data_IF_251502579558
#
_entry.id   IF_251502579558
#
_cell.length_a   1.000
_cell.length_b   1.000
_cell.length_c   1.000
_cell.angle_alpha   90.00
_cell.angle_beta   90.00
_cell.angle_gamma   90.00
#
_symmetry.space_group_name_H-M   'P 1'
#
loop_
_entity.id
_entity.type
_entity.pdbx_description
1 polymer ?
#
# COMPACT_ATOMS: atom_id res chain seq x y z
N UNK A 1 -83.62 0.79 2.15
CA UNK A 1 -83.05 -0.18 3.32
C UNK A 1 -82.12 -0.73 2.86
N UNK A 2 -81.01 -0.70 2.85
CA UNK A 2 -79.84 -1.95 2.51
C UNK A 2 -80.09 -2.53 1.09
N UNK A 3 -79.14 -2.40 0.14
CA UNK A 3 -77.25 -2.61 0.36
C UNK A 3 -77.17 -4.06 0.74
N UNK A 4 -76.32 -4.90 -0.75
CA UNK A 4 -75.92 -5.80 -1.13
C UNK A 4 -75.22 -6.25 -1.87
N UNK A 5 -74.18 -5.84 -2.66
CA UNK A 5 -72.45 -6.38 -2.52
C UNK A 5 -72.49 -7.29 -3.67
N UNK A 6 -71.87 -6.89 -4.90
CA UNK A 6 -71.63 -7.35 -6.14
C UNK A 6 -69.90 -7.53 -6.24
N UNK A 7 -69.38 -8.43 -5.42
CA UNK A 7 -67.42 -8.74 -5.71
C UNK A 7 -66.95 -8.86 -6.58
N UNK A 8 -67.07 -8.09 -7.69
CA UNK A 8 -65.72 -8.64 -8.71
C UNK A 8 -64.60 -9.21 -8.08
N UNK A 9 -64.04 -10.51 -8.19
CA UNK A 9 -62.67 -10.94 -8.23
C UNK A 9 -62.38 -10.21 -9.48
N UNK A 10 -61.09 -9.35 -9.01
CA UNK A 10 -59.78 -8.98 -10.13
C UNK A 10 -58.76 -9.80 -9.68
N UNK A 11 -57.96 -10.75 -10.44
CA UNK A 11 -57.12 -11.39 -10.61
C UNK A 11 -55.93 -10.50 -11.00
N UNK A 12 -55.20 -9.93 -10.14
CA UNK A 12 -53.85 -8.72 -10.44
C UNK A 12 -53.07 -9.31 -10.53
N UNK A 13 -52.33 -10.07 -11.50
CA UNK A 13 -51.07 -10.28 -12.02
C UNK A 13 -50.11 -9.52 -11.58
N UNK A 14 -49.46 -9.79 -10.28
CA UNK A 14 -48.57 -9.06 -9.68
C UNK A 14 -46.91 -8.92 -10.63
N UNK A 15 -46.46 -8.23 -12.01
CA UNK A 15 -45.84 -8.23 -12.81
C UNK A 15 -44.87 -7.56 -11.43
N UNK A 16 -43.92 -8.14 -11.00
CA UNK A 16 -42.84 -8.02 -9.84
C UNK A 16 -42.05 -7.13 -11.43
N UNK A 17 -41.86 -5.75 -10.86
CA UNK A 17 -40.78 -4.98 -11.46
C UNK A 17 -39.36 -5.14 -10.81
N UNK A 18 -38.22 -5.67 -11.46
CA UNK A 18 -37.13 -5.53 -11.11
C UNK A 18 -36.56 -4.65 -10.30
N UNK A 19 -36.22 -5.14 -8.87
CA UNK A 19 -35.76 -4.58 -8.18
C UNK A 19 -34.41 -3.49 -8.96
N UNK A 20 -34.56 -2.16 -9.13
CA UNK A 20 -34.25 -0.74 -9.58
C UNK A 20 -33.21 -1.12 -8.71
N UNK A 21 -31.55 -0.36 -8.56
CA UNK A 21 -30.82 -0.04 -7.87
C UNK A 21 -31.41 1.13 -7.00
N UNK A 22 -32.11 0.81 -5.78
CA UNK A 22 -31.79 1.84 -5.00
C UNK A 22 -31.45 2.57 -4.40
N UNK A 23 -30.27 3.46 -4.95
CA UNK A 23 -29.98 4.97 -3.96
C UNK A 23 -31.33 5.61 -4.22
N UNK A 24 -31.89 5.00 -2.71
CA UNK A 24 -32.74 5.54 -2.29
C UNK A 24 -31.80 7.32 -1.66
N UNK A 25 -32.41 8.58 -0.96
CA UNK A 25 -31.53 9.85 -1.45
C UNK A 25 -30.75 9.80 0.16
N UNK A 26 -29.70 9.52 0.07
CA UNK A 26 -28.67 9.52 0.91
C UNK A 26 -28.63 10.75 1.82
N UNK A 27 -29.16 11.19 2.86
CA UNK A 27 -29.47 12.57 3.50
C UNK A 27 -27.96 13.12 3.94
N UNK A 28 -27.07 13.74 3.29
CA UNK A 28 -26.36 14.04 3.79
C UNK A 28 -26.66 15.58 4.91
N UNK A 29 -25.60 15.78 5.76
CA UNK A 29 -26.10 16.63 6.74
C UNK A 29 -26.23 18.11 6.39
N UNK A 30 -27.32 18.78 6.61
CA UNK A 30 -28.22 20.01 6.46
C UNK A 30 -26.98 21.28 6.59
N UNK A 31 -26.85 21.84 6.37
CA UNK A 31 -25.86 23.10 6.56
C UNK A 31 -24.63 22.99 6.46
N UNK A 32 -24.46 21.72 6.38
CA UNK A 32 -22.39 21.36 6.08
C UNK A 32 -21.64 22.61 5.56
N UNK A 33 -20.69 22.59 6.65
CA UNK A 33 -19.50 23.53 6.03
C UNK A 33 -18.22 22.78 5.62
N UNK A 34 -17.95 22.69 4.46
CA UNK A 34 -16.84 21.63 4.23
C UNK A 34 -15.84 22.27 4.83
N UNK A 35 -15.26 23.51 4.73
CA UNK A 35 -14.01 24.27 5.11
C UNK A 35 -13.92 24.17 6.85
N UNK A 36 -14.98 24.05 7.92
CA UNK A 36 -14.56 23.39 9.05
C UNK A 36 -14.40 21.93 9.41
N UNK A 37 -14.37 20.77 8.13
CA UNK A 37 -13.72 19.43 8.36
C UNK A 37 -12.45 19.26 8.03
N UNK A 38 -11.76 20.62 7.30
CA UNK A 38 -10.71 20.64 6.82
C UNK A 38 -9.53 20.04 8.91
N UNK A 39 -8.44 19.66 8.77
CA UNK A 39 -7.71 19.64 9.54
C UNK A 39 -7.49 18.26 9.53
N UNK A 40 -6.97 17.35 11.01
CA UNK A 40 -6.76 15.93 11.24
C UNK A 40 -8.05 15.11 12.15
N UNK A 41 -8.16 14.13 11.65
CA UNK A 41 -9.44 13.17 12.58
C UNK A 41 -8.74 11.57 12.88
N UNK A 42 -9.42 11.42 13.58
CA UNK A 42 -8.98 9.55 14.26
C UNK A 42 -9.57 9.10 14.11
N UNK A 43 -9.17 7.54 12.93
CA UNK A 43 -10.27 6.85 12.46
C UNK A 43 -10.48 5.71 13.70
N UNK A 44 -11.84 6.06 14.23
CA UNK A 44 -12.52 5.65 15.29
C UNK A 44 -12.96 3.87 15.62
N UNK A 45 -14.02 3.90 14.69
CA UNK A 45 -14.96 2.82 14.19
C UNK A 45 -15.22 2.46 12.67
N UNK A 46 -15.22 1.26 12.64
CA UNK A 46 -15.68 0.84 10.79
C UNK A 46 -17.27 -0.13 10.88
N UNK A 47 -18.05 0.58 10.30
CA UNK A 47 -19.30 -0.84 9.79
C UNK A 47 -18.97 -0.98 8.10
N UNK A 48 -18.95 -1.94 7.88
CA UNK A 48 -18.56 -2.55 6.48
C UNK A 48 -19.55 -3.72 6.04
N UNK A 49 -20.23 -3.51 4.65
CA UNK A 49 -20.66 -4.67 3.43
C UNK A 49 -19.28 -5.18 3.13
N UNK A 50 -18.29 -4.69 3.01
CA UNK A 50 -16.99 -5.64 1.98
C UNK A 50 -16.57 -7.05 2.71
N UNK A 51 -16.61 -7.50 2.30
CA UNK A 51 -16.33 -9.32 2.57
C UNK A 51 -15.24 -9.31 3.24
N UNK A 52 -14.13 -8.96 2.25
CA UNK A 52 -12.41 -8.50 2.72
C UNK A 52 -12.71 -7.89 3.91
N UNK A 53 -13.12 -6.79 4.24
CA UNK A 53 -12.71 -5.78 5.05
C UNK A 53 -13.57 -6.65 6.86
N UNK A 54 -14.32 -7.26 6.45
CA UNK A 54 -15.09 -8.27 7.72
C UNK A 54 -14.29 -9.21 8.06
N UNK A 55 -13.45 -10.24 7.06
CA UNK A 55 -12.55 -11.70 7.23
C UNK A 55 -11.26 -10.92 7.73
N UNK A 56 -11.24 -9.79 7.83
CA UNK A 56 -9.61 -9.27 8.87
C UNK A 56 -9.75 -7.68 9.66
N UNK A 57 -10.68 -7.60 9.85
CA UNK A 57 -11.16 -6.78 10.70
C UNK A 57 -10.08 -6.40 12.32
N UNK A 58 -9.24 -7.72 12.12
CA UNK A 58 -8.37 -7.61 13.42
C UNK A 58 -6.58 -7.17 12.90
N UNK A 59 -6.62 -6.67 12.00
CA UNK A 59 -5.56 -6.44 11.18
C UNK A 59 -5.82 -4.83 11.41
N UNK A 60 -6.81 -3.93 11.39
CA UNK A 60 -7.09 -2.71 11.45
C UNK A 60 -6.90 -2.43 12.98
N UNK A 61 -6.09 -1.09 13.08
CA UNK A 61 -5.51 -0.28 13.97
C UNK A 61 -6.35 1.19 13.54
N UNK A 62 -6.19 1.88 14.91
CA UNK A 62 -6.48 2.88 14.65
C UNK A 62 -5.55 4.00 13.69
N UNK A 63 -6.15 4.84 12.25
CA UNK A 63 -4.86 5.21 11.61
C UNK A 63 -5.89 6.78 11.91
N UNK A 64 -4.90 7.94 10.80
CA UNK A 64 -5.46 9.48 10.69
C UNK A 64 -5.87 9.89 9.38
N UNK A 65 -6.90 10.47 9.38
CA UNK A 65 -7.30 11.57 8.15
C UNK A 65 -6.96 12.58 8.37
N UNK A 66 -6.36 13.18 7.47
CA UNK A 66 -6.15 14.84 7.18
C UNK A 66 -7.18 15.07 6.14
N UNK A 67 -7.48 16.52 6.06
CA UNK A 67 -8.59 16.92 5.55
C UNK A 67 -8.17 18.34 4.78
N UNK A 68 -7.70 18.27 3.63
CA UNK A 68 -7.30 19.69 3.37
C UNK A 68 -8.22 20.27 2.24
N UNK A 69 -7.38 21.45 1.59
CA UNK A 69 -7.82 22.15 0.17
C UNK A 69 -6.81 20.89 -0.82
N UNK A 70 -7.93 20.69 -1.90
CA UNK A 70 -7.55 19.53 -3.07
C UNK A 70 -6.09 20.84 -4.11
N UNK A 71 -5.71 20.61 -5.28
CA UNK A 71 -4.98 21.24 -6.00
C UNK A 71 -5.97 22.52 -6.74
N UNK A 72 -7.24 21.92 -6.51
CA UNK A 72 -8.28 22.93 -7.40
C UNK A 72 -9.42 23.63 -6.57
N UNK A 73 -10.28 23.97 -6.73
CA UNK A 73 -11.18 24.80 -5.62
C UNK A 73 -12.20 23.90 -5.82
N UNK A 74 -12.39 23.04 -6.70
CA UNK A 74 -13.51 22.04 -6.69
C UNK A 74 -13.39 20.37 -6.42
N UNK A 75 -12.12 20.03 -5.64
CA UNK A 75 -11.37 19.42 -5.01
C UNK A 75 -11.15 19.43 -3.54
N UNK A 76 -10.91 18.08 -2.57
CA UNK A 76 -10.70 18.00 -1.39
C UNK A 76 -9.33 16.83 -1.67
N UNK A 77 -8.52 17.40 -0.70
CA UNK A 77 -7.47 16.33 -0.61
C UNK A 77 -7.45 15.78 0.62
N UNK A 78 -7.37 14.09 0.84
CA UNK A 78 -7.87 13.45 2.02
C UNK A 78 -6.11 12.49 1.99
N UNK A 79 -5.74 12.39 3.21
CA UNK A 79 -4.49 12.28 3.32
C UNK A 79 -4.89 10.81 4.85
N UNK A 80 -4.49 9.48 4.43
CA UNK A 80 -4.84 8.91 5.91
C UNK A 80 -3.75 7.63 5.89
N UNK A 81 -3.16 8.40 7.33
CA UNK A 81 -2.28 7.25 7.57
C UNK A 81 -2.33 6.15 8.74
N UNK A 82 -2.38 4.97 8.29
CA UNK A 82 -2.37 3.37 9.26
C UNK A 82 -0.82 2.81 9.41
N UNK A 83 -1.18 2.31 10.73
CA UNK A 83 0.10 1.16 11.26
C UNK A 83 -0.25 -0.07 10.69
N UNK A 84 0.83 -0.66 10.47
CA UNK A 84 0.53 -2.24 10.01
C UNK A 84 1.96 -3.09 10.11
N UNK A 85 1.78 -4.01 11.22
CA UNK A 85 3.18 -4.70 11.82
C UNK A 85 4.42 -3.69 11.98
N UNK A 86 4.20 -2.66 12.20
CA UNK A 86 5.43 -1.54 12.67
C UNK A 86 5.59 -1.06 11.45
N UNK A 87 5.05 -1.10 10.23
CA UNK A 87 5.02 -0.03 9.23
C UNK A 87 3.86 0.89 8.82
N UNK A 88 4.30 1.90 8.87
CA UNK A 88 3.51 3.74 8.51
C UNK A 88 3.35 3.66 7.28
N UNK A 89 2.13 3.63 6.89
CA UNK A 89 1.33 3.70 5.30
C UNK A 89 0.71 5.20 5.09
N UNK A 90 1.12 5.66 4.48
CA UNK A 90 0.48 6.81 4.40
C UNK A 90 -0.46 6.87 2.46
N UNK A 91 -1.55 7.32 2.51
CA UNK A 91 -2.33 7.02 1.47
C UNK A 91 -3.51 8.60 1.09
N UNK A 92 -2.36 9.20 -0.47
CA UNK A 92 -3.42 10.18 0.10
C UNK A 92 -4.40 10.21 -1.45
N UNK A 93 -5.27 11.30 -2.17
CA UNK A 93 -6.45 10.82 -3.04
C UNK A 93 -7.15 12.58 -2.50
N UNK A 94 -7.41 12.29 -4.03
CA UNK A 94 -8.00 13.48 -4.73
C UNK A 94 -9.35 13.51 -4.52
N UNK A 95 -10.42 14.12 -3.51
CA UNK A 95 -11.77 13.82 -4.16
C UNK A 95 -12.70 14.74 -5.00
N UNK A 96 -13.69 14.79 -5.89
CA UNK A 96 -13.84 15.91 -6.64
C UNK A 96 -15.49 16.41 -5.56
N UNK A 97 -15.50 17.85 -4.96
CA UNK A 97 -16.80 18.03 -4.51
C UNK A 97 -17.88 18.27 -5.77
N UNK A 98 -19.05 18.05 -4.93
CA UNK A 98 -20.35 17.98 -6.05
C UNK A 98 -21.39 19.25 -5.55
N UNK A 99 -22.73 19.39 -6.33
CA UNK A 99 -23.48 20.17 -6.25
C UNK A 99 -24.08 20.45 -4.80
N UNK A 100 -24.17 19.06 -4.18
CA UNK A 100 -24.17 19.07 -3.04
C UNK A 100 -23.30 19.12 -1.68
N UNK A 101 -22.90 19.88 -0.47
CA UNK A 101 -22.15 20.17 0.21
C UNK A 101 -22.35 18.75 0.67
N UNK A 102 -20.77 18.02 1.24
CA UNK A 102 -21.16 16.76 1.74
C UNK A 102 -21.33 15.60 1.40
N UNK A 103 -21.47 15.94 -0.01
CA UNK A 103 -21.14 14.86 -0.87
C UNK A 103 -20.13 14.92 -1.90
N UNK A 104 -18.95 13.49 -2.14
CA UNK A 104 -17.94 14.03 -2.77
C UNK A 104 -17.71 12.89 -3.76
N UNK A 105 -17.08 12.81 -5.13
CA UNK A 105 -17.08 11.77 -5.65
C UNK A 105 -15.36 11.48 -6.13
N UNK A 106 -15.30 10.00 -6.58
CA UNK A 106 -13.65 9.71 -6.74
C UNK A 106 -14.02 8.67 -7.66
N UNK A 107 -12.98 8.91 -8.75
CA UNK A 107 -13.48 8.03 -9.87
C UNK A 107 -11.66 7.73 -10.85
N UNK A 108 -11.76 6.01 -10.46
CA UNK A 108 -10.07 5.81 -10.97
C UNK A 108 -10.43 4.94 -12.97
N UNK A 109 -9.81 5.77 -13.77
CA UNK A 109 -10.88 5.13 -14.71
C UNK A 109 -9.59 3.55 -15.76
N UNK A 110 -8.30 3.62 -14.49
CA UNK A 110 -7.44 2.40 -14.64
C UNK A 110 -7.96 1.35 -14.23
N UNK A 111 -9.43 1.52 -13.47
CA UNK A 111 -9.31 0.02 -12.87
C UNK A 111 -11.05 0.04 -12.57
N UNK A 112 -11.91 1.00 -13.20
CA UNK A 112 -13.12 1.16 -12.91
C UNK A 112 -13.47 0.92 -11.47
N UNK A 113 -12.93 2.09 -10.68
CA UNK A 113 -14.16 2.57 -9.14
C UNK A 113 -14.56 3.73 -9.38
N UNK A 114 -15.44 3.52 -9.01
CA UNK A 114 -16.35 4.92 -8.22
C UNK A 114 -16.33 4.70 -7.04
N UNK A 115 -15.90 5.62 -6.25
CA UNK A 115 -16.09 5.82 -4.77
C UNK A 115 -17.43 7.38 -4.62
N UNK A 116 -18.16 7.33 -3.86
CA UNK A 116 -19.24 8.26 -3.22
C UNK A 116 -19.12 8.13 -1.97
N UNK A 117 -19.28 9.99 -1.41
CA UNK A 117 -18.46 9.46 0.11
C UNK A 117 -19.70 10.63 0.69
N UNK A 118 -20.29 10.41 1.41
CA UNK A 118 -21.52 11.42 2.01
C UNK A 118 -21.10 11.70 3.47
N UNK A 119 -20.77 12.99 3.98
CA UNK A 119 -20.90 13.49 5.08
C UNK A 119 -22.40 13.55 5.89
N UNK A 120 -22.48 12.20 6.91
CA UNK A 120 -24.26 12.05 7.33
C UNK A 120 -24.36 12.90 8.48
N UNK A 121 -23.21 13.32 9.86
CA UNK A 121 -23.41 14.05 11.21
C UNK A 121 -21.91 14.28 10.71
N UNK A 122 -22.06 15.49 11.16
CA UNK A 122 -20.78 16.18 12.65
C UNK A 122 -20.55 17.45 12.91
N UNK A 123 -20.31 17.51 14.02
CA UNK A 123 -20.60 18.46 14.98
C UNK A 123 -18.92 19.65 14.80
N UNK A 124 -17.70 18.76 13.42
CA UNK A 124 -16.74 19.87 13.39
C UNK A 124 -15.91 19.78 14.38
N UNK A 125 -16.01 19.61 16.04
CA UNK A 125 -15.32 20.00 17.09
C UNK A 125 -15.00 18.68 17.96
N UNK A 126 -16.18 17.44 17.58
CA UNK A 126 -16.03 16.33 18.23
C UNK A 126 -15.40 15.22 17.43
N UNK A 127 -16.63 14.80 16.75
CA UNK A 127 -17.31 13.57 15.83
C UNK A 127 -17.59 13.84 14.48
N UNK A 128 -17.15 13.17 13.32
CA UNK A 128 -18.10 12.67 12.36
C UNK A 128 -18.34 11.56 11.70
N UNK A 129 -19.30 11.25 11.17
CA UNK A 129 -19.60 9.75 10.58
C UNK A 129 -19.63 9.94 9.22
N UNK A 130 -19.31 9.12 8.45
CA UNK A 130 -18.86 9.36 6.72
C UNK A 130 -19.20 7.97 6.09
N UNK A 131 -20.29 7.96 5.18
CA UNK A 131 -20.70 7.01 4.56
C UNK A 131 -19.95 7.21 3.08
N UNK A 132 -19.18 5.95 2.91
CA UNK A 132 -18.39 5.16 1.58
C UNK A 132 -19.54 4.18 0.74
N UNK A 133 -19.90 5.09 -0.58
CA UNK A 133 -20.37 4.19 -1.25
C UNK A 133 -19.04 3.56 -2.32
N UNK A 134 -18.52 2.35 -2.80
CA UNK A 134 -17.73 2.27 -3.81
C UNK A 134 -18.33 1.03 -4.91
N UNK A 135 -18.19 1.37 -5.89
CA UNK A 135 -18.70 0.50 -7.05
C UNK A 135 -17.43 -0.05 -7.76
N UNK A 136 -16.87 -1.42 -8.32
CA UNK A 136 -15.98 -2.09 -8.22
C UNK A 136 -15.99 -3.42 -9.16
N UNK A 137 -15.05 -3.82 -9.74
CA UNK A 137 -15.16 -4.98 -10.17
C UNK A 137 -15.55 -6.41 -9.60
N UNK A 138 -15.15 -6.18 -7.97
CA UNK A 138 -14.96 -7.25 -7.11
C UNK A 138 -16.57 -6.73 -6.57
N UNK A 139 -17.66 -6.05 -7.28
CA UNK A 139 -18.86 -6.05 -7.23
C UNK A 139 -19.33 -4.68 -5.88
N UNK A 140 -20.64 -3.98 -5.60
CA UNK A 140 -20.53 -2.94 -5.24
C UNK A 140 -20.09 -3.13 -3.11
N UNK A 141 -19.89 -2.04 -2.49
CA UNK A 141 -19.61 -1.97 -1.01
C UNK A 141 -19.92 -0.63 -0.20
N UNK A 142 -20.36 -1.08 0.99
CA UNK A 142 -20.83 0.18 1.70
C UNK A 142 -20.00 -0.01 3.03
N UNK A 143 -19.37 1.13 3.40
CA UNK A 143 -18.78 1.17 3.95
C UNK A 143 -18.90 2.70 5.33
N UNK A 144 -19.45 2.35 6.73
CA UNK A 144 -19.61 3.46 7.37
C UNK A 144 -18.36 3.80 7.78
N UNK A 145 -18.15 4.82 8.40
CA UNK A 145 -16.58 5.01 9.46
C UNK A 145 -17.51 6.33 10.58
N UNK A 146 -16.91 6.02 12.02
CA UNK A 146 -16.98 7.33 12.91
C UNK A 146 -15.25 8.04 12.72
N UNK A 147 -15.23 8.83 12.85
CA UNK A 147 -14.12 10.04 12.83
C UNK A 147 -14.42 11.00 14.03
N UNK A 148 -12.88 10.81 14.90
CA UNK A 148 -12.96 11.47 16.01
C UNK A 148 -12.07 12.96 16.15
N UNK A 149 -12.41 14.00 16.48
CA UNK A 149 -10.95 14.68 16.62
C UNK A 149 -10.23 14.14 17.45
N UNK A 150 -10.65 13.47 18.67
CA UNK A 150 -9.76 12.92 19.59
C UNK A 150 -9.65 11.43 18.81
N UNK A 151 -8.57 10.20 19.59
CA UNK A 151 -8.41 9.20 19.66
C UNK A 151 -9.58 8.67 20.35
N UNK A 152 -10.21 9.20 21.57
CA UNK A 152 -10.85 8.60 22.40
C UNK A 152 -12.63 9.58 22.11
N UNK A 153 -13.45 9.19 21.79
CA UNK A 153 -14.30 9.48 22.26
C UNK A 153 -15.83 9.22 23.24
N UNK A 154 -16.87 9.51 23.24
CA UNK A 154 -17.26 9.23 24.73
C UNK A 154 -18.56 7.41 24.15
N UNK A 155 -18.72 6.68 24.95
CA UNK A 155 -19.06 5.71 24.62
C UNK A 155 -20.71 5.75 23.70
N UNK A 156 -21.33 6.57 24.12
CA UNK A 156 -22.77 7.43 23.13
C UNK A 156 -22.89 7.18 22.08
N UNK A 157 -21.59 7.73 21.55
CA UNK A 157 -20.95 8.25 20.43
C UNK A 157 -20.89 7.24 19.42
N UNK A 158 -20.44 5.91 20.23
CA UNK A 158 -19.94 4.61 19.43
C UNK A 158 -21.05 3.96 19.73
N UNK A 159 -22.01 3.73 20.41
CA UNK A 159 -23.32 3.33 20.31
C UNK A 159 -24.19 3.64 19.20
N UNK A 160 -24.25 4.92 18.78
CA UNK A 160 -24.86 5.15 18.02
C UNK A 160 -24.52 5.61 16.36
N UNK A 161 -23.41 5.20 16.37
CA UNK A 161 -22.74 4.54 14.96
C UNK A 161 -22.77 3.24 14.99
N UNK A 162 -22.98 2.75 15.69
CA UNK A 162 -23.47 1.14 15.51
C UNK A 162 -24.78 0.98 15.28
N UNK A 163 -25.37 2.14 16.10
CA UNK A 163 -26.99 2.06 15.55
C UNK A 163 -27.17 2.07 14.30
N UNK A 164 -26.57 3.64 13.74
CA UNK A 164 -26.72 4.27 12.26
C UNK A 164 -26.63 3.14 11.46
N UNK A 165 -24.77 2.48 11.57
CA UNK A 165 -25.01 1.10 10.99
C UNK A 165 -25.46 0.21 10.51
N UNK A 166 -26.19 -0.73 11.88
CA UNK A 166 -27.29 -1.74 11.44
C UNK A 166 -28.64 -0.87 10.62
N UNK A 167 -28.82 0.02 11.12
CA UNK A 167 -30.04 1.22 10.12
C UNK A 167 -29.81 0.80 8.70
N UNK A 168 -28.12 1.20 8.40
CA UNK A 168 -27.62 0.74 7.19
C UNK A 168 -27.53 -0.12 6.25
N UNK A 169 -27.95 -1.15 7.14
CA UNK A 169 -28.46 -2.98 6.43
C UNK A 169 -26.72 -3.42 6.86
N UNK A 170 -25.58 -2.33 7.31
CA UNK A 170 -24.20 -3.02 8.16
C UNK A 170 -24.95 -4.50 8.88
N UNK A 171 -24.07 -5.14 8.82
CA UNK A 171 -24.80 -6.63 9.74
C UNK A 171 -23.20 -6.60 10.50
N UNK A 172 -24.04 -6.36 12.14
CA UNK A 172 -23.32 -6.52 13.57
C UNK A 172 -22.27 -6.98 13.35
N UNK A 173 -22.09 -8.41 12.83
CA UNK A 173 -20.30 -8.72 13.34
C UNK A 173 -19.10 -7.97 11.78
N UNK A 174 -19.89 -7.35 11.84
CA UNK A 174 -18.94 -6.67 10.45
C UNK A 174 -18.64 -5.12 10.86
N UNK A 175 -19.07 -4.89 12.23
CA UNK A 175 -19.28 -3.38 12.88
C UNK A 175 -17.82 -3.53 13.85
N UNK A 176 -16.84 -2.59 14.07
CA UNK A 176 -15.32 -2.91 15.09
C UNK A 176 -15.23 -1.56 15.04
N UNK A 177 -14.70 -1.52 16.05
CA UNK A 177 -14.17 -0.02 17.04
C UNK A 177 -12.63 -0.40 16.95
N UNK A 178 -11.96 0.32 16.16
CA UNK A 178 -10.65 0.73 15.61
C UNK A 178 -9.10 0.37 17.36
N UNK A 179 -8.86 -0.42 17.48
CA UNK A 179 -7.50 -0.15 18.71
C UNK A 179 -6.71 0.63 18.60
N UNK A 180 -6.39 1.46 19.76
CA UNK A 180 -5.61 3.03 19.21
C UNK A 180 -4.15 2.38 19.64
N UNK A 181 -3.25 2.48 18.87
CA UNK A 181 -1.90 1.70 19.15
C UNK A 181 -0.94 2.58 18.68
N UNK A 182 -1.37 4.27 19.22
CA UNK A 182 -0.46 5.26 19.07
C UNK A 182 -0.48 5.54 17.61
N UNK A 183 -0.29 6.86 17.14
CA UNK A 183 -0.20 7.48 15.72
C UNK A 183 1.43 7.11 14.90
N UNK A 184 1.08 6.95 13.67
CA UNK A 184 2.32 6.73 13.02
C UNK A 184 2.61 7.99 12.10
N UNK A 185 3.22 8.13 12.04
CA UNK A 185 4.15 9.26 11.24
C UNK A 185 4.96 8.24 10.13
N UNK A 186 4.66 8.47 8.75
CA UNK A 186 5.94 7.79 7.58
C UNK A 186 7.02 8.90 8.33
N UNK A 187 8.01 8.31 8.15
CA UNK A 187 9.28 8.79 8.13
C UNK A 187 9.47 9.55 6.79
N UNK A 188 9.67 11.01 6.88
CA UNK A 188 9.68 11.59 5.54
C UNK A 188 11.14 11.21 5.43
N UNK A 189 11.25 11.01 4.11
CA UNK A 189 12.56 10.86 3.48
C UNK A 189 13.02 11.94 3.67
N UNK A 190 13.93 12.86 4.64
CA UNK A 190 14.80 13.77 4.35
C UNK A 190 15.88 13.09 3.19
N UNK A 191 15.84 14.35 2.65
CA UNK A 191 16.63 14.21 0.76
C UNK A 191 18.27 13.72 1.82
N UNK A 192 18.62 12.68 1.15
CA UNK A 192 20.18 12.00 1.73
C UNK A 192 21.39 12.83 0.82
N UNK A 193 21.83 14.31 1.18
CA UNK A 193 22.92 14.42 1.20
C UNK A 193 23.46 14.45 2.74
N UNK A 194 24.79 14.16 3.13
CA UNK A 194 25.52 14.50 4.09
C UNK A 194 25.93 13.54 5.30
N UNK A 195 25.61 11.95 5.11
CA UNK A 195 25.75 10.65 6.03
C UNK A 195 26.93 9.99 5.05
N UNK A 196 27.41 10.21 4.02
CA UNK A 196 28.70 9.85 3.16
C UNK A 196 30.12 10.60 3.51
N UNK A 197 29.71 11.40 4.53
CA UNK A 197 31.08 12.63 4.33
C UNK A 197 31.92 12.18 5.45
N UNK A 198 31.45 11.53 6.47
CA UNK A 198 32.94 11.09 7.33
C UNK A 198 33.94 10.20 7.75
N UNK A 199 33.66 9.10 6.61
CA UNK A 199 34.68 7.95 6.66
C UNK A 199 35.72 8.13 5.63
N UNK A 200 36.00 9.23 5.21
CA UNK A 200 37.16 9.51 4.36
C UNK A 200 38.26 9.89 5.30
N UNK A 201 38.05 10.53 6.33
CA UNK A 201 39.02 10.44 7.48
C UNK A 201 39.94 9.41 8.21
N UNK A 202 40.19 8.51 8.04
CA UNK A 202 41.15 7.80 8.67
C UNK A 202 42.00 6.68 7.85
N UNK A 203 43.09 7.17 6.76
CA UNK A 203 44.03 6.49 6.45
C UNK A 203 44.69 6.13 6.90
N UNK A 204 44.46 4.35 7.83
CA UNK A 204 45.50 4.16 8.58
C UNK A 204 46.60 4.00 7.76
N UNK A 205 48.27 4.78 8.25
CA UNK A 205 49.68 3.96 7.96
C UNK A 205 50.09 2.78 8.22
N UNK A 206 50.81 1.88 7.58
CA UNK A 206 51.42 0.68 7.66
C UNK A 206 52.63 0.96 9.09
N UNK A 207 52.65 0.24 9.96
CA UNK A 207 53.36 -0.15 10.60
C UNK A 207 53.62 -2.20 10.63
N UNK A 208 55.16 -1.43 10.55
CA UNK A 208 56.11 -3.33 10.45
C UNK A 208 55.76 -3.77 11.78
N UNK A 209 55.48 -4.87 11.61
CA UNK A 209 56.07 -6.01 12.93
C UNK A 209 57.37 -5.85 13.80
N UNK A 210 57.48 -6.29 15.01
CA UNK A 210 58.69 -6.83 15.50
C UNK A 210 57.98 -8.22 16.12
N UNK A 211 58.97 -9.53 15.58
CA UNK A 211 58.99 -11.03 16.33
C UNK A 211 59.37 -11.27 17.93
N UNK A 212 58.81 -11.91 18.88
CA UNK A 212 59.03 -12.47 19.40
C UNK A 212 59.12 -14.06 20.22
N UNK A 213 59.52 -14.95 20.56
CA UNK A 213 58.85 -16.07 21.08
C UNK A 213 58.24 -16.25 22.31
N UNK A 214 57.13 -17.13 22.85
CA UNK A 214 56.68 -17.46 23.98
C UNK A 214 55.99 -18.70 24.04
N UNK A 215 56.50 -20.03 24.52
CA UNK A 215 55.65 -21.25 24.71
C UNK A 215 55.18 -21.45 26.30
N UNK A 216 53.77 -22.06 26.33
CA UNK A 216 53.98 -23.18 27.03
C UNK A 216 52.16 -23.29 27.76
N UNK A 217 51.88 -24.94 27.67
CA UNK A 217 51.18 -25.62 28.06
C UNK A 217 49.75 -25.37 28.61
N UNK A 218 48.71 -26.61 28.20
CA UNK A 218 47.20 -26.47 28.39
C UNK A 218 46.58 -26.47 30.19
N UNK A 219 45.57 -27.31 30.23
CA UNK A 219 44.79 -28.11 29.33
C UNK A 219 43.11 -27.87 30.27
N UNK A 220 41.90 -28.38 29.33
CA UNK A 220 40.90 -29.14 30.08
C UNK A 220 40.49 -28.47 31.12
N UNK A 221 38.87 -28.22 31.59
CA UNK A 221 37.59 -29.31 31.16
C UNK A 221 36.61 -28.49 31.18
N UNK A 222 35.59 -29.24 30.12
CA UNK A 222 34.25 -29.41 30.35
C UNK A 222 33.02 -29.33 31.65
N UNK A 223 31.65 -29.40 31.09
CA UNK A 223 30.20 -29.62 31.20
C UNK A 223 29.89 -29.28 30.33
N UNK A 224 28.59 -29.57 29.57
CA UNK A 224 27.62 -30.66 29.31
C UNK A 224 26.61 -30.77 30.66
N UNK A 225 25.16 -30.64 30.32
CA UNK A 225 24.86 -30.61 28.86
C UNK A 225 23.21 -30.29 28.61
N UNK A 226 22.65 -30.28 27.96
CA UNK A 226 21.13 -31.07 27.46
C UNK A 226 19.97 -31.36 28.05
N UNK A 227 18.50 -30.82 27.95
CA UNK A 227 18.07 -31.23 26.65
C UNK A 227 16.39 -30.91 26.89
N UNK A 228 15.65 -31.01 26.46
CA UNK A 228 15.03 -31.08 24.58
C UNK A 228 13.97 -30.26 24.15
N UNK A 229 13.79 -29.96 22.83
CA UNK A 229 12.29 -29.34 22.49
C UNK A 229 12.22 -29.20 21.04
N UNK A 230 11.66 -29.80 20.20
CA UNK A 230 12.13 -29.72 18.89
C UNK A 230 10.96 -29.94 17.90
N UNK A 231 10.34 -28.08 16.99
CA UNK A 231 9.67 -28.87 16.11
C UNK A 231 9.84 -27.70 14.65
N UNK A 232 11.16 -27.61 14.03
CA UNK A 232 11.86 -27.97 12.51
C UNK A 232 10.82 -26.69 12.02
N UNK A 233 11.69 -25.79 11.62
CA UNK A 233 12.03 -25.31 10.21
C UNK A 233 12.97 -24.82 9.33
N UNK A 234 13.27 -25.48 8.30
CA UNK A 234 14.81 -25.38 7.88
C UNK A 234 14.46 -24.29 7.09
N UNK A 235 15.86 -23.49 7.09
CA UNK A 235 17.15 -23.75 6.95
C UNK A 235 18.03 -23.57 5.77
N UNK A 236 17.88 -22.02 5.03
CA UNK A 236 18.36 -21.65 3.53
C UNK A 236 19.14 -22.52 3.12
N UNK A 237 19.45 -23.44 2.17
CA UNK A 237 20.64 -23.67 1.26
C UNK A 237 20.62 -23.18 -0.18
N UNK A 238 21.88 -22.11 0.08
CA UNK A 238 21.86 -21.35 -1.16
C UNK A 238 22.94 -20.44 -0.80
N UNK A 239 23.94 -20.52 -1.67
CA UNK A 239 25.28 -19.30 -1.23
C UNK A 239 25.42 -18.28 -1.90
N UNK A 240 24.37 -17.01 -1.34
CA UNK A 240 24.26 -15.67 -1.30
C UNK A 240 24.54 -14.68 -0.49
N UNK A 241 25.58 -14.35 0.22
CA UNK A 241 26.25 -13.53 0.61
C UNK A 241 25.84 -12.25 0.60
N UNK A 242 24.94 -11.74 1.98
CA UNK A 242 24.32 -10.80 2.05
C UNK A 242 25.06 -9.44 2.57
N UNK A 243 25.62 -9.01 1.47
CA UNK A 243 25.94 -7.42 1.94
C UNK A 243 26.02 -6.49 1.84
N UNK A 244 25.01 -5.97 2.60
CA UNK A 244 24.73 -4.69 3.34
C UNK A 244 23.79 -4.95 4.42
N UNK A 245 24.08 -3.77 5.40
CA UNK A 245 23.24 -3.74 6.18
C UNK A 245 21.77 -3.17 6.02
N UNK A 246 20.64 -3.30 6.81
CA UNK A 246 19.51 -2.18 6.69
C UNK A 246 18.33 -2.91 5.74
N UNK A 247 18.25 -4.04 5.19
CA UNK A 247 16.67 -4.55 5.11
C UNK A 247 16.55 -5.85 5.82
N UNK A 248 15.72 -6.46 6.93
CA UNK A 248 15.23 -8.00 7.03
C UNK A 248 14.03 -8.50 6.28
N UNK A 249 14.22 -8.10 4.79
CA UNK A 249 13.49 -9.27 3.63
C UNK A 249 14.63 -9.24 2.92
N UNK A 250 14.58 -10.77 2.67
CA UNK A 250 15.67 -11.73 2.44
C UNK A 250 14.34 -11.73 0.97
N UNK A 251 14.27 -11.20 -0.18
CA UNK A 251 13.36 -11.31 -1.42
C UNK A 251 13.85 -12.55 -2.09
N UNK A 252 13.17 -13.87 -1.53
CA UNK A 252 13.22 -15.20 -2.74
C UNK A 252 13.32 -14.62 -4.16
N UNK A 253 13.66 -15.32 -4.74
CA UNK A 253 13.38 -14.83 -6.74
C UNK A 253 12.75 -15.18 -6.86
N UNK A 254 12.02 -16.82 -6.35
CA UNK A 254 10.13 -16.56 -6.14
C UNK A 254 9.41 -15.53 -6.10
N UNK A 255 9.77 -14.81 -5.85
CA UNK A 255 8.94 -13.53 -5.90
C UNK A 255 8.75 -12.35 -6.99
N UNK A 256 9.68 -12.74 -7.49
CA UNK A 256 9.71 -12.07 -8.93
C UNK A 256 9.05 -12.71 -10.20
N UNK A 257 8.49 -14.21 -9.90
CA UNK A 257 7.12 -15.04 -10.82
C UNK A 257 6.33 -14.53 -10.13
N UNK A 258 5.64 -13.89 -9.57
CA UNK A 258 4.47 -13.87 -8.96
C UNK A 258 4.03 -12.25 -9.88
N UNK A 259 2.41 -12.65 -10.34
CA UNK A 259 1.67 -11.01 -10.38
C UNK A 259 1.54 -10.32 -9.61
N UNK A 260 1.87 -9.35 -10.06
CA UNK A 260 1.41 -7.72 -9.29
C UNK A 260 0.24 -8.30 -8.44
N UNK A 261 0.18 -7.82 -7.04
CA UNK A 261 -1.03 -8.41 -6.10
C UNK A 261 -1.14 -6.72 -5.63
N UNK A 262 -2.32 -6.10 -5.74
CA UNK A 262 -2.47 -4.40 -5.58
C UNK A 262 -2.91 -5.15 -3.78
N UNK A 263 -2.63 -6.07 -3.01
CA UNK A 263 -3.87 -6.67 -1.90
C UNK A 263 -5.35 -5.74 -1.98
N UNK A 264 -5.69 -5.95 -0.93
CA UNK A 264 -7.09 -5.97 -0.71
C UNK A 264 -7.68 -4.70 0.41
N UNK A 265 -6.65 -3.64 0.10
CA UNK A 265 -7.06 -2.33 1.22
C UNK A 265 -6.93 -1.02 -0.41
N UNK A 266 -7.60 0.03 0.43
CA UNK A 266 -7.92 0.77 -0.44
C UNK A 266 -6.72 1.58 -0.55
N UNK A 267 -5.96 1.84 -0.08
CA UNK A 267 -4.65 2.27 -0.85
C UNK A 267 -4.02 2.87 -1.76
N UNK A 268 -3.83 3.55 -2.31
CA UNK A 268 -3.06 4.24 -3.40
C UNK A 268 -1.19 4.53 -3.43
N UNK A 269 -0.61 3.52 -2.73
CA UNK A 269 0.71 3.57 -3.24
C UNK A 269 0.96 2.95 -4.94
N UNK A 270 1.75 3.89 -5.32
CA UNK A 270 2.89 3.98 -6.31
C UNK A 270 3.53 2.92 -5.66
N UNK A 271 4.05 1.47 -6.25
CA UNK A 271 4.83 0.50 -6.31
C UNK A 271 5.12 0.10 -7.61
N UNK A 272 6.54 -0.79 -7.44
CA UNK A 272 7.38 -1.22 -8.49
C UNK A 272 7.15 -2.89 -8.27
N UNK A 273 6.54 -3.59 -9.64
CA UNK A 273 6.51 -5.10 -9.33
C UNK A 273 7.12 -5.23 -11.07
N UNK A 274 8.25 -6.71 -10.62
CA UNK A 274 8.52 -7.20 -11.88
C UNK A 274 7.59 -7.81 -12.78
N UNK A 275 7.57 -7.92 -13.98
CA UNK A 275 6.38 -8.36 -14.88
C UNK A 275 7.66 -9.28 -15.66
N UNK A 276 7.55 -10.44 -15.69
CA UNK A 276 8.48 -11.58 -16.59
C UNK A 276 8.41 -11.50 -18.03
N UNK A 277 7.24 -11.29 -18.23
CA UNK A 277 6.61 -11.29 -19.68
C UNK A 277 7.00 -10.09 -20.54
N UNK A 278 7.36 -8.90 -20.00
CA UNK A 278 7.95 -7.82 -20.69
C UNK A 278 9.34 -7.74 -20.46
N UNK A 279 10.02 -8.59 -18.89
CA UNK A 279 10.99 -8.47 -18.63
C UNK A 279 11.88 -6.79 -17.85
N UNK A 280 10.50 -6.18 -17.30
CA UNK A 280 10.47 -5.09 -17.22
C UNK A 280 9.77 -4.57 -15.71
N UNK A 281 10.43 -3.69 -14.76
CA UNK A 281 9.56 -3.22 -13.16
C UNK A 281 8.34 -2.43 -13.72
N UNK A 282 7.28 -2.44 -13.95
CA UNK A 282 6.41 -1.91 -13.66
C UNK A 282 5.90 -1.10 -12.95
N UNK A 283 4.89 0.09 -12.62
CA UNK A 283 4.42 0.73 -11.83
C UNK A 283 2.85 -0.41 -11.37
N UNK A 284 2.33 -0.32 -10.77
CA UNK A 284 0.89 -1.09 -9.68
C UNK A 284 0.75 0.12 -8.50
N UNK A 285 -0.41 0.29 -8.30
CA UNK A 285 -1.16 0.87 -7.08
C UNK A 285 -1.13 -0.47 -6.17
N UNK A 286 -0.60 -0.36 -4.70
CA UNK A 286 -0.44 -1.16 -3.49
C UNK A 286 -1.67 -0.71 -2.90
N UNK A 287 -2.46 -1.69 -2.19
CA UNK A 287 -3.56 -1.03 -1.32
C UNK A 287 -3.00 -0.87 0.21
N UNK A 288 -1.42 -0.89 0.45
CA UNK A 288 -0.66 -0.62 2.02
C UNK A 288 -1.22 -1.67 3.23
N UNK A 289 -1.82 -2.92 2.37
CA UNK A 289 -1.18 -3.96 3.28
C UNK A 289 -2.03 -5.41 2.25
N UNK A 290 -0.99 -6.59 2.63
CA UNK A 290 -0.82 -8.16 2.53
C UNK A 290 -0.16 -7.59 0.75
N UNK A 291 -0.91 -8.36 -0.11
CA UNK A 291 0.04 -8.40 -1.62
C UNK A 291 0.95 -9.99 -1.37
N UNK A 292 1.84 -9.74 -2.30
CA UNK A 292 2.69 -10.85 -2.05
C UNK A 292 4.07 -10.04 -2.23
N UNK A 293 4.97 -11.10 -2.44
CA UNK A 293 6.45 -9.99 -2.42
C UNK A 293 7.01 -9.47 -4.14
N UNK A 294 6.31 -9.40 -4.83
CA UNK A 294 6.26 -8.92 -6.30
C UNK A 294 6.13 -6.86 -5.98
N UNK A 295 6.90 -6.72 -5.14
CA UNK A 295 6.55 -5.42 -4.61
C UNK A 295 7.90 -4.44 -4.25
N UNK A 296 7.88 -3.38 -4.70
CA UNK A 296 9.09 -2.59 -4.61
C UNK A 296 9.34 -1.12 -4.81
N UNK A 297 9.65 -0.55 -3.93
CA UNK A 297 9.21 0.44 -3.39
C UNK A 297 10.07 1.28 -4.95
N UNK A 298 11.02 1.02 -5.24
CA UNK A 298 11.80 1.46 -6.26
C UNK A 298 11.70 0.54 -7.55
N UNK A 299 12.09 1.62 -8.64
CA UNK A 299 12.55 0.63 -9.92
C UNK A 299 13.89 -0.01 -9.68
N UNK A 300 14.56 0.74 -9.18
CA UNK A 300 16.14 0.09 -8.71
C UNK A 300 16.09 -1.18 -8.04
N UNK A 301 15.55 -1.35 -6.42
CA UNK A 301 15.31 -2.29 -6.24
C UNK A 301 14.61 -3.32 -7.05
N UNK A 302 13.27 -3.43 -7.44
CA UNK A 302 12.84 -4.27 -8.30
C UNK A 302 13.87 -4.90 -9.69
N UNK A 303 14.81 -3.99 -9.90
CA UNK A 303 15.69 -4.75 -10.77
C UNK A 303 16.75 -5.19 -10.40
N UNK A 304 17.30 -4.68 -9.12
CA UNK A 304 18.30 -5.16 -8.38
C UNK A 304 18.02 -6.51 -7.88
N UNK A 305 16.75 -6.53 -7.44
CA UNK A 305 16.15 -8.15 -6.94
C UNK A 305 15.70 -9.18 -8.47
N UNK A 306 15.28 -8.88 -9.12
CA UNK A 306 14.37 -9.70 -10.51
C UNK A 306 15.27 -9.51 -11.96
N UNK A 307 15.99 -8.75 -12.03
CA UNK A 307 16.64 -8.78 -13.15
C UNK A 307 17.40 -10.12 -13.50
N UNK A 308 17.63 -10.73 -14.90
CA UNK A 308 18.24 -11.74 -14.80
C UNK A 308 19.41 -11.74 -16.38
N UNK A 309 19.89 -12.69 -15.99
CA UNK A 309 21.19 -12.20 -17.66
C UNK A 309 20.61 -11.92 -18.82
N UNK A 310 19.03 -12.81 -18.78
CA UNK A 310 18.54 -12.58 -20.04
C UNK A 310 17.89 -11.15 -20.53
N UNK A 311 18.13 -10.18 -19.65
CA UNK A 311 17.82 -8.55 -19.76
C UNK A 311 19.01 -8.37 -20.82
N UNK A 312 20.13 -8.85 -20.59
CA UNK A 312 21.41 -8.44 -21.97
C UNK A 312 21.02 -8.57 -23.49
N UNK A 313 19.69 -9.45 -23.39
CA UNK A 313 19.44 -9.55 -24.93
C UNK A 313 17.82 -8.38 -25.31
N UNK A 314 17.57 -7.61 -24.12
CA UNK A 314 16.72 -7.05 -24.48
C UNK A 314 17.27 -5.41 -25.10
N UNK A 315 16.76 -4.54 -26.09
CA UNK A 315 16.73 -3.05 -26.23
C UNK A 315 17.21 -2.38 -25.16
N UNK A 316 17.47 -1.33 -25.51
CA UNK A 316 18.20 -0.45 -25.04
C UNK A 316 16.84 0.64 -25.01
N UNK A 317 15.96 0.97 -23.61
CA UNK A 317 14.72 1.58 -23.82
C UNK A 317 14.94 3.14 -22.74
N UNK A 318 14.70 4.50 -23.67
CA UNK A 318 15.01 5.43 -22.72
C UNK A 318 13.52 5.73 -22.52
N UNK A 319 12.19 4.96 -22.91
CA UNK A 319 10.97 5.48 -22.73
C UNK A 319 10.32 6.68 -23.26
N UNK A 320 9.40 6.99 -22.92
CA UNK A 320 8.39 8.10 -22.88
C UNK A 320 8.36 9.34 -22.34
N UNK A 321 9.03 9.45 -21.31
CA UNK A 321 9.20 10.29 -20.08
C UNK A 321 10.30 10.99 -20.68
N UNK A 322 10.48 12.40 -20.29
CA UNK A 322 11.89 13.44 -20.60
C UNK A 322 12.63 14.09 -19.48
N UNK A 323 13.07 12.98 -18.40
CA UNK A 323 13.86 12.95 -17.26
C UNK A 323 15.16 13.05 -17.73
N UNK A 324 16.56 13.59 -17.34
CA UNK A 324 17.56 13.31 -17.44
C UNK A 324 18.24 12.40 -17.07
N UNK A 325 17.96 10.86 -16.61
CA UNK A 325 18.72 9.93 -16.48
C UNK A 325 19.68 9.23 -16.36
N UNK A 326 20.84 9.63 -16.55
CA UNK A 326 21.91 8.48 -16.79
C UNK A 326 21.90 7.10 -16.08
N UNK A 327 21.74 6.33 -17.28
CA UNK A 327 22.20 4.94 -17.03
C UNK A 327 22.98 3.79 -18.06
N UNK A 328 23.25 2.83 -17.30
CA UNK A 328 23.98 1.83 -17.83
C UNK A 328 23.20 0.47 -18.38
N UNK A 329 23.71 0.51 -19.69
CA UNK A 329 22.92 -0.41 -20.44
C UNK A 329 23.85 -1.65 -21.24
N UNK A 330 23.53 -2.65 -21.94
CA UNK A 330 24.14 -3.69 -22.30
C UNK A 330 24.14 -3.60 -23.97
N UNK A 331 24.59 -2.82 -24.66
CA UNK A 331 24.92 -3.01 -26.38
C UNK A 331 25.46 -4.32 -26.39
N UNK A 332 23.99 -5.13 -27.38
CA UNK A 332 24.84 -6.36 -27.65
C UNK A 332 25.18 -6.46 -29.09
N UNK A 333 25.34 -5.38 -29.70
CA UNK A 333 25.71 -5.42 -31.22
C UNK A 333 27.19 -4.86 -30.85
N UNK A 334 27.39 -4.34 -29.80
CA UNK A 334 28.84 -3.51 -29.62
C UNK A 334 29.50 -4.52 -28.66
N UNK A 335 29.01 -5.17 -28.02
CA UNK A 335 28.93 -6.65 -27.04
C UNK A 335 29.53 -5.70 -25.56
N UNK A 336 29.35 -4.57 -24.94
CA UNK A 336 29.84 -3.83 -23.89
C UNK A 336 28.42 -3.14 -23.37
N UNK A 337 28.88 -2.28 -21.93
CA UNK A 337 28.30 -2.04 -21.08
C UNK A 337 28.06 -0.27 -21.94
N UNK A 338 27.43 0.75 -22.11
CA UNK A 338 27.73 1.54 -22.59
C UNK A 338 26.76 2.58 -21.63
N UNK A 339 26.52 3.94 -21.41
CA UNK A 339 25.66 4.99 -20.61
C UNK A 339 24.50 5.54 -22.00
N UNK A 340 23.48 5.95 -21.00
CA UNK A 340 21.97 5.87 -22.33
C UNK A 340 21.06 6.67 -21.03
N UNK A 341 20.69 7.97 -21.64
CA UNK A 341 19.82 8.39 -21.22
C UNK A 341 18.44 7.67 -21.09
N UNK A 342 17.74 7.49 -19.76
CA UNK A 342 16.52 6.84 -18.98
C UNK A 342 15.79 8.58 -18.77
N UNK A 343 15.02 7.89 -19.57
CA UNK A 343 13.65 9.06 -19.34
C UNK A 343 12.97 9.34 -18.18
N UNK A 344 12.95 8.31 -17.02
CA UNK A 344 12.41 7.98 -15.92
C UNK A 344 11.11 7.41 -15.73
N UNK A 345 10.82 6.77 -16.82
CA UNK A 345 9.44 5.47 -16.94
C UNK A 345 9.79 4.57 -18.39
N UNK A 346 8.94 3.37 -18.25
CA UNK A 346 8.98 2.51 -18.67
C UNK A 346 9.59 2.11 -19.56
N UNK A 347 10.97 1.70 -18.84
CA UNK A 347 12.56 1.05 -19.25
C UNK A 347 11.92 -0.24 -19.13
N UNK A 348 13.24 -1.46 -19.58
CA UNK A 348 12.85 -2.74 -19.45
C UNK A 348 14.40 -3.06 -18.38
N UNK A 349 15.11 -4.03 -18.44
CA UNK A 349 15.60 -5.12 -17.95
C UNK A 349 17.45 -4.62 -18.27
N UNK A 350 17.07 -4.03 -19.43
CA UNK A 350 18.61 -3.67 -19.98
C UNK A 350 18.97 -2.22 -19.64
N UNK A 351 18.63 -2.29 -17.91
CA UNK A 351 18.94 -1.05 -17.01
C UNK A 351 19.88 -1.63 -16.22
N UNK A 352 20.50 -0.76 -15.72
CA UNK A 352 22.09 -0.80 -14.66
C UNK A 352 22.37 0.40 -14.19
N UNK A 353 22.69 0.68 -12.79
CA UNK A 353 22.82 1.28 -12.40
C UNK A 353 24.33 2.19 -11.94
N UNK A 354 25.21 1.31 -12.08
CA UNK A 354 26.82 1.21 -12.19
C UNK A 354 27.33 0.14 -13.25
N UNK A 355 28.24 0.83 -13.81
CA UNK A 355 28.81 0.13 -14.87
C UNK A 355 29.23 -1.29 -14.73
N UNK A 356 29.74 -1.46 -13.54
CA UNK A 356 30.29 -2.92 -12.43
C UNK A 356 29.01 -3.88 -12.93
N UNK A 357 28.35 -3.04 -12.57
CA UNK A 357 26.97 -4.20 -12.21
C UNK A 357 26.51 -4.82 -13.92
N UNK A 358 26.27 -3.97 -14.73
CA UNK A 358 26.47 -4.47 -16.05
C UNK A 358 27.26 -5.39 -16.83
N UNK A 359 28.36 -5.04 -15.79
CA UNK A 359 29.40 -6.12 -16.50
C UNK A 359 29.57 -7.58 -15.62
N UNK A 360 29.07 -7.47 -14.81
CA UNK A 360 29.28 -8.66 -13.98
C UNK A 360 27.54 -9.55 -14.09
N UNK A 361 26.57 -8.74 -14.96
CA UNK A 361 25.39 -9.59 -15.90
C UNK A 361 25.52 -10.09 -16.86
N UNK A 362 26.17 -8.89 -17.64
CA UNK A 362 26.46 -9.38 -19.41
C UNK A 362 27.88 -9.30 -20.06
N UNK A 363 29.05 -9.21 -19.05
CA UNK A 363 30.34 -9.77 -19.44
C UNK A 363 30.64 -10.45 -19.36
N UNK A 364 30.34 -12.04 -18.67
CA UNK A 364 30.62 -12.75 -19.12
C UNK A 364 30.40 -13.33 -20.48
N UNK A 365 31.37 -13.74 -21.33
CA UNK A 365 31.35 -14.20 -22.59
C UNK A 365 29.99 -15.18 -22.60
N UNK A 366 29.41 -15.33 -23.65
CA UNK A 366 28.23 -16.51 -23.68
C UNK A 366 28.79 -17.30 -24.25
N UNK A 367 28.99 -18.76 -23.62
CA UNK A 367 29.24 -19.96 -23.87
C UNK A 367 28.47 -20.60 -25.18
N UNK A 368 29.20 -20.32 -26.41
CA UNK A 368 28.56 -20.32 -27.29
C UNK A 368 28.29 -22.48 -27.82
#
# INVERSE_FOLDING_TARGET
IVWGLLSFLLLTVARGSPIGDQDEDIQVQENFEAERMHGKWFDIAIGTTCKWMKNYKEKFSMGTLVLGPGPSADQISTTSTRLRQGDCTLVSGEYQKTSTPGKYTYYNPKWDVSIQSYVLRTNYEEYAVILMKKKSSFGPSTTLKLYGMSPELREELIESFHQLALEMGIPEDSIFTLANRGECVPQETEDAPQLCASLLVQRARRAVLPLEEGSAAGPLATYIGNKEGRSQGRGCIGSLRCHLPVSRVCCSTDSCRLSRDPGPCSGMLSRFFYNSSSMACETFHYGGCLGNGNNFYSEKECLQACRTEAACRLPIVQGPCKAQMTRWAFDAAQGKCITFNYGGCKGNGNQFYLEKECKEYCGAPQLA
#
